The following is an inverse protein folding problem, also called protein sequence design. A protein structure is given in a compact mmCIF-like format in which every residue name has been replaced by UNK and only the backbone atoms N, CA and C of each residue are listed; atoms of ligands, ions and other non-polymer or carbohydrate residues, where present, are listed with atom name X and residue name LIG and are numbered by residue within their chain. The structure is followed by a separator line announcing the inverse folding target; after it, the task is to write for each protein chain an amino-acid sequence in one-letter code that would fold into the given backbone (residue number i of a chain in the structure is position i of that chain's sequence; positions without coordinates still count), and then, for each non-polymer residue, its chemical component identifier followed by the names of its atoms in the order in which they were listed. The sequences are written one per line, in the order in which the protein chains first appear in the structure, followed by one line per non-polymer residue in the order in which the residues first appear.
data_IF_179928920478
#
_entry.id   IF_179928920478
#
_cell.length_a   1.000
_cell.length_b   1.000
_cell.length_c   1.000
_cell.angle_alpha   90.00
_cell.angle_beta   90.00
_cell.angle_gamma   90.00
#
_symmetry.space_group_name_H-M   'P 1'
#
loop_
_entity.id
_entity.type
_entity.pdbx_description
1 polymer ?
#
# COMPACT_ATOMS: atom_id res chain seq x y z
N UNK A 1 -4.32 -1.91 -11.29
CA UNK A 1 -4.82 -0.91 -12.20
C UNK A 1 -5.93 -1.45 -12.74
N UNK A 2 -7.40 -1.00 -12.39
CA UNK A 2 -8.31 -0.93 -12.99
C UNK A 2 -8.26 -1.06 -14.78
N UNK A 3 -7.64 -1.72 -15.66
CA UNK A 3 -8.08 -1.54 -16.95
C UNK A 3 -9.35 -1.79 -17.29
N UNK A 4 -10.38 -0.71 -18.27
CA UNK A 4 -11.42 -0.70 -18.76
C UNK A 4 -11.27 -2.65 -19.28
N UNK A 5 -10.57 -2.94 -20.12
CA UNK A 5 -11.05 -4.27 -20.81
C UNK A 5 -10.84 -5.32 -20.00
N UNK A 6 -10.13 -5.00 -18.46
CA UNK A 6 -10.41 -5.97 -17.93
C UNK A 6 -11.31 -6.16 -16.94
N UNK A 7 -12.09 -4.95 -16.24
CA UNK A 7 -13.00 -4.83 -15.69
C UNK A 7 -14.54 -5.47 -16.84
N UNK A 8 -14.46 -5.53 -18.24
CA UNK A 8 -15.32 -5.85 -19.38
C UNK A 8 -15.23 -7.75 -19.58
N UNK A 9 -13.73 -8.44 -19.56
CA UNK A 9 -13.90 -9.35 -19.20
C UNK A 9 -14.21 -10.22 -18.32
N UNK A 10 -13.86 -9.70 -16.77
CA UNK A 10 -14.49 -10.33 -15.49
C UNK A 10 -16.14 -10.21 -15.52
N UNK A 11 -16.54 -8.96 -16.28
CA UNK A 11 -17.74 -8.74 -16.07
C UNK A 11 -18.58 -9.85 -16.78
N UNK A 12 -17.96 -10.11 -17.76
CA UNK A 12 -18.33 -11.40 -19.13
C UNK A 12 -18.18 -12.41 -18.52
N UNK A 13 -17.18 -13.02 -17.70
CA UNK A 13 -17.44 -14.32 -16.98
C UNK A 13 -18.27 -14.32 -15.59
N UNK A 14 -18.32 -13.41 -14.96
CA UNK A 14 -19.54 -13.61 -14.04
C UNK A 14 -20.94 -13.38 -14.44
N UNK A 15 -21.41 -12.78 -15.50
CA UNK A 15 -22.87 -13.28 -16.12
C UNK A 15 -22.85 -14.67 -16.71
N UNK A 16 -21.72 -15.27 -17.05
CA UNK A 16 -22.18 -16.39 -17.87
C UNK A 16 -22.45 -17.42 -16.29
N UNK A 17 -21.99 -17.35 -15.39
CA UNK A 17 -22.21 -17.70 -14.31
C UNK A 17 -23.72 -17.95 -13.26
N UNK A 18 -23.34 -16.36 -13.21
CA UNK A 18 -24.64 -15.71 -12.22
C UNK A 18 -25.79 -14.59 -13.19
N UNK A 19 -26.37 -15.39 -13.44
CA UNK A 19 -27.09 -15.00 -14.70
C UNK A 19 -28.51 -14.00 -14.27
N UNK A 20 -28.57 -14.04 -12.69
CA UNK A 20 -29.69 -12.99 -12.36
C UNK A 20 -29.09 -12.23 -11.26
N UNK A 21 -28.06 -12.15 -11.43
CA UNK A 21 -27.23 -10.92 -10.70
C UNK A 21 -26.81 -9.60 -11.08
N UNK A 22 -26.87 -8.69 -10.66
CA UNK A 22 -26.14 -7.30 -11.09
C UNK A 22 -24.65 -7.13 -10.56
N UNK A 23 -23.84 -6.28 -11.42
CA UNK A 23 -22.60 -6.26 -10.95
C UNK A 23 -22.00 -5.06 -10.76
N UNK A 24 -21.25 -5.01 -9.70
CA UNK A 24 -20.39 -3.16 -10.18
C UNK A 24 -18.86 -3.83 -9.86
N UNK A 25 -18.12 -3.54 -10.47
CA UNK A 25 -17.10 -3.63 -10.64
C UNK A 25 -15.72 -2.58 -10.50
N UNK A 26 -15.47 -2.73 -9.30
CA UNK A 26 -14.55 -1.29 -8.32
C UNK A 26 -13.19 -1.64 -8.69
N UNK A 27 -12.61 -0.77 -8.81
CA UNK A 27 -10.82 -1.19 -7.92
C UNK A 27 -10.79 -1.02 -6.82
N UNK A 28 -9.41 -1.83 -6.54
CA UNK A 28 -9.26 -2.15 -4.48
C UNK A 28 -8.92 -0.93 -3.62
N UNK A 29 -8.60 0.31 -4.54
CA UNK A 29 -8.87 1.71 -3.96
C UNK A 29 -10.35 1.88 -3.44
N UNK A 30 -11.50 1.68 -4.26
CA UNK A 30 -12.61 1.98 -3.39
C UNK A 30 -13.14 0.70 -2.66
N UNK A 31 -12.41 -0.40 -2.08
CA UNK A 31 -12.59 -1.07 -0.73
C UNK A 31 -11.78 -0.26 0.19
N UNK A 32 -10.52 -0.13 -0.16
CA UNK A 32 -10.18 0.51 0.43
C UNK A 32 -10.14 1.97 1.47
N UNK A 33 -10.86 2.79 0.39
CA UNK A 33 -11.82 4.05 0.95
C UNK A 33 -13.04 3.79 1.90
N UNK A 34 -13.75 2.88 1.15
CA UNK A 34 -15.03 2.24 1.94
C UNK A 34 -14.61 1.41 3.99
N UNK A 35 -13.53 0.79 3.39
CA UNK A 35 -13.46 0.28 4.38
C UNK A 35 -13.35 1.05 6.14
N UNK A 36 -12.82 2.49 6.00
CA UNK A 36 -11.97 2.98 6.96
C UNK A 36 -13.18 4.80 6.49
N UNK A 37 -13.32 5.12 5.61
CA UNK A 37 -13.79 6.58 5.39
C UNK A 37 -15.45 6.37 5.73
N UNK A 38 -16.15 7.48 6.65
CA UNK A 38 -17.42 7.90 7.48
C UNK A 38 -17.99 8.66 6.09
N UNK A 39 -19.30 8.40 5.47
CA UNK A 39 -19.96 8.73 4.63
C UNK A 39 -19.87 9.97 5.05
N UNK A 40 -20.12 11.53 3.82
CA UNK A 40 -20.16 12.99 4.07
C UNK A 40 -19.18 13.44 4.58
N UNK A 41 -17.96 12.49 5.07
CA UNK A 41 -16.55 13.32 5.77
C UNK A 41 -15.72 13.34 4.75
N UNK A 42 -15.01 14.07 4.25
CA UNK A 42 -13.77 14.29 3.32
C UNK A 42 -12.60 13.57 3.99
N UNK A 43 -11.73 12.90 3.25
CA UNK A 43 -10.91 12.20 3.99
C UNK A 43 -9.41 11.84 2.42
N UNK A 44 -8.19 11.68 3.16
CA UNK A 44 -7.16 10.98 2.61
C UNK A 44 -7.15 9.41 3.20
N UNK A 45 -7.04 8.51 1.90
CA UNK A 45 -6.97 7.04 2.23
C UNK A 45 -5.29 6.66 1.91
N UNK A 46 -4.35 6.45 2.68
CA UNK A 46 -3.69 5.74 2.23
C UNK A 46 -3.33 3.83 1.82
N UNK A 47 -3.36 3.57 0.75
CA UNK A 47 -3.23 1.91 0.77
C UNK A 47 -1.31 2.06 1.02
N UNK A 48 -1.12 1.07 1.96
CA UNK A 48 0.62 0.89 2.14
C UNK A 48 0.70 -0.49 2.28
N UNK A 49 0.74 -1.44 1.29
CA UNK A 49 0.61 -2.99 1.01
C UNK A 49 2.02 -3.16 0.32
N UNK A 50 2.08 -4.59 -0.46
CA UNK A 50 3.28 -4.48 -1.33
C UNK A 50 3.51 -3.74 -2.67
N UNK A 51 2.52 -2.81 -2.69
CA UNK A 51 2.29 -1.19 -3.51
C UNK A 51 1.76 -0.14 -2.52
N UNK A 52 1.71 1.22 -2.81
CA UNK A 52 1.61 2.20 -2.37
C UNK A 52 0.58 3.16 -3.40
N UNK A 53 -0.34 3.51 -2.88
CA UNK A 53 -1.77 4.48 -3.43
C UNK A 53 -1.90 5.41 -2.32
N UNK A 54 -2.55 6.38 -2.87
CA UNK A 54 -2.74 7.99 -2.59
C UNK A 54 -4.68 8.19 -2.94
N UNK A 55 -5.43 8.22 -2.33
CA UNK A 55 -6.52 8.62 -2.39
C UNK A 55 -7.52 9.59 -1.73
N UNK A 56 -7.76 10.37 -2.48
CA UNK A 56 -8.65 11.54 -1.60
C UNK A 56 -10.15 11.05 -1.94
N UNK A 57 -11.11 11.19 -0.74
CA UNK A 57 -12.34 10.90 -1.09
C UNK A 57 -13.54 12.05 -0.07
N UNK A 58 -14.29 12.71 -1.55
CA UNK A 58 -14.71 13.70 -0.44
C UNK A 58 -15.84 14.35 0.51
N UNK A 59 -16.29 12.72 1.36
CA UNK A 59 -17.72 12.06 1.62
C UNK A 59 -18.31 11.54 0.70
N UNK A 60 -17.96 11.90 -0.80
CA UNK A 60 -19.10 10.91 -1.59
C UNK A 60 -18.35 10.16 -2.91
N UNK A 61 -17.57 10.90 -3.08
CA UNK A 61 -16.79 10.23 -4.32
C UNK A 61 -15.00 10.37 -4.47
N UNK A 62 -14.88 9.38 -5.44
CA UNK A 62 -13.19 9.18 -4.94
C UNK A 62 -12.29 9.68 -5.99
N UNK A 63 -11.52 10.49 -5.53
CA UNK A 63 -10.32 11.16 -6.61
C UNK A 63 -9.18 10.84 -6.06
N UNK A 64 -8.19 11.05 -7.43
CA UNK A 64 -6.63 10.97 -7.23
C UNK A 64 -6.01 11.75 -8.19
N UNK A 65 -5.02 12.87 -7.57
CA UNK A 65 -4.77 13.76 -7.67
C UNK A 65 -3.09 13.08 -8.93
N UNK A 66 -2.86 11.49 -7.70
CA UNK A 66 -1.10 10.99 -8.39
C UNK A 66 -2.06 10.10 -9.03
N UNK A 67 -1.48 9.79 -10.34
CA UNK A 67 -1.85 8.22 -11.11
C UNK A 67 -0.67 7.44 -10.92
N UNK A 68 -1.31 6.17 -10.07
CA UNK A 68 -0.34 5.12 -9.69
C UNK A 68 0.30 4.62 -10.73
N UNK A 69 1.69 4.65 -11.21
CA UNK A 69 2.28 3.94 -12.24
C UNK A 69 2.96 2.68 -11.91
N UNK A 70 2.90 2.13 -10.64
CA UNK A 70 3.20 1.13 -10.23
C UNK A 70 4.88 1.06 -9.87
N UNK A 71 5.09 -0.21 -9.12
CA UNK A 71 6.32 -0.41 -8.06
C UNK A 71 7.56 -0.30 -8.85
N UNK A 72 7.79 -0.25 -10.57
CA UNK A 72 9.01 0.24 -11.62
C UNK A 72 9.43 1.48 -10.70
N UNK A 73 8.26 2.56 -11.05
CA UNK A 73 8.57 3.92 -10.90
C UNK A 73 8.01 4.73 -9.33
N UNK A 74 7.09 4.50 -8.88
CA UNK A 74 6.67 4.64 -7.96
C UNK A 74 6.29 3.73 -6.46
N UNK A 75 5.69 4.40 -5.86
CA UNK A 75 5.18 3.06 -4.43
C UNK A 75 6.31 3.16 -3.21
N UNK A 76 6.27 4.30 -3.13
CA UNK A 76 7.02 4.60 -2.05
C UNK A 76 6.55 4.28 -0.78
N UNK A 77 7.53 4.05 0.23
CA UNK A 77 7.23 3.03 1.29
C UNK A 77 6.53 2.04 1.82
N UNK A 78 6.30 1.35 0.50
CA UNK A 78 5.33 -0.21 -0.11
C UNK A 78 6.04 -1.17 0.68
N UNK A 79 5.95 -2.47 0.68
CA UNK A 79 6.86 -3.61 0.75
C UNK A 79 7.87 -3.94 -0.74
N UNK A 80 7.37 -3.33 -1.61
CA UNK A 80 8.14 -3.07 -3.30
C UNK A 80 9.29 -2.12 -2.90
N UNK A 81 8.82 -0.78 -2.25
CA UNK A 81 9.82 -0.18 -1.91
C UNK A 81 11.30 -0.41 -1.51
N UNK A 82 10.62 -1.19 0.02
CA UNK A 82 11.85 -2.13 0.94
C UNK A 82 12.19 -2.66 0.17
N UNK A 83 12.00 -3.51 -0.42
CA UNK A 83 12.38 -5.01 -1.19
C UNK A 83 13.19 -4.43 -1.78
N UNK A 84 13.16 -3.85 -2.68
CA UNK A 84 14.09 -3.21 -3.86
C UNK A 84 15.64 -2.43 -2.94
N UNK A 85 15.18 -1.68 -1.94
CA UNK A 85 16.29 -1.38 -1.15
C UNK A 85 17.13 -1.94 -0.35
N UNK A 86 16.19 -3.57 -0.01
CA UNK A 86 17.27 -4.40 0.79
C UNK A 86 18.20 -5.24 -0.22
N UNK A 87 17.53 -5.86 -1.19
CA UNK A 87 18.53 -6.34 -2.13
C UNK A 87 19.62 -5.50 -2.83
N UNK A 88 19.31 -4.04 -3.07
CA UNK A 88 20.72 -2.95 -3.51
C UNK A 88 21.77 -2.83 -2.44
N UNK A 89 20.65 -2.86 -1.03
CA UNK A 89 21.89 -2.45 -0.19
C UNK A 89 22.78 -3.89 0.10
N UNK A 90 21.83 -4.88 -0.08
CA UNK A 90 23.39 -5.94 0.14
C UNK A 90 24.34 -5.97 -1.21
N UNK A 91 23.74 -6.05 -2.50
CA UNK A 91 25.03 -6.58 -3.30
C UNK A 91 25.24 -5.52 -3.71
N UNK A 92 25.32 -4.22 -3.13
CA UNK A 92 26.42 -2.81 -3.09
C UNK A 92 27.06 -2.91 -1.58
N UNK A 93 26.61 -3.83 -0.61
CA UNK A 93 28.04 -4.04 0.57
C UNK A 93 27.68 -2.37 1.46
N UNK A 94 26.23 -2.17 1.02
CA UNK A 94 25.95 -0.49 2.45
C UNK A 94 25.29 -1.78 3.22
N UNK A 95 24.53 -2.75 3.80
CA UNK A 95 24.17 -3.13 4.96
C UNK A 95 25.27 -3.74 5.51
N UNK A 96 24.52 -3.44 7.20
CA UNK A 96 25.97 -3.76 8.17
C UNK A 96 26.08 -5.02 8.33
N UNK A 97 27.11 -5.20 8.78
CA UNK A 97 27.58 -6.97 8.20
C UNK A 97 26.40 -8.04 8.86
N UNK A 98 26.51 -7.44 10.27
CA UNK A 98 25.35 -8.55 11.12
C UNK A 98 23.85 -8.69 10.68
N UNK A 99 23.78 -7.30 9.77
CA UNK A 99 22.07 -7.63 9.45
C UNK A 99 22.29 -7.85 7.93
N UNK A 100 23.64 -8.27 6.98
CA UNK A 100 23.84 -9.27 6.17
C UNK A 100 23.73 -10.33 5.94
N UNK A 101 24.43 -10.96 7.37
CA UNK A 101 24.64 -12.17 7.67
C UNK A 101 23.22 -12.54 8.01
N UNK A 102 22.03 -12.15 8.86
CA UNK A 102 20.86 -12.43 9.42
C UNK A 102 19.66 -12.72 7.99
N UNK A 103 20.39 -11.56 7.01
CA UNK A 103 19.25 -11.41 5.77
C UNK A 103 19.74 -12.69 4.92
N UNK A 104 21.17 -13.00 4.70
CA UNK A 104 21.24 -14.32 3.80
C UNK A 104 20.74 -15.52 4.34
N UNK A 105 20.36 -15.66 5.37
CA UNK A 105 20.18 -16.83 6.29
C UNK A 105 18.95 -17.02 5.88
N UNK A 106 18.30 -15.80 5.99
CA UNK A 106 16.91 -16.28 5.52
C UNK A 106 16.08 -16.21 3.64
N UNK A 107 16.93 -15.30 3.15
CA UNK A 107 16.66 -15.40 1.69
C UNK A 107 17.67 -15.95 0.86
N UNK A 108 17.12 -16.75 0.19
CA UNK A 108 17.94 -16.79 -1.47
C UNK A 108 18.34 -15.68 -1.99
N UNK A 109 19.43 -15.42 -2.18
CA UNK A 109 20.69 -13.86 -2.64
C UNK A 109 21.10 -14.08 -3.66
N UNK A 110 20.79 -15.43 -4.20
CA UNK A 110 21.79 -16.22 -5.45
C UNK A 110 21.26 -14.90 -6.91
N UNK A 111 22.46 -14.34 -7.45
CA UNK A 111 21.74 -13.23 -8.07
C UNK A 111 21.02 -14.68 -9.66
N UNK A 112 21.14 -15.60 -9.95
CA UNK A 112 19.86 -16.05 -10.97
C UNK A 112 19.11 -16.29 -10.23
N UNK A 113 18.18 -16.56 -8.99
CA UNK A 113 17.34 -16.64 -8.53
C UNK A 113 16.81 -15.35 -8.12
N UNK A 114 17.23 -14.24 -8.35
CA UNK A 114 16.67 -12.69 -8.14
C UNK A 114 16.48 -12.26 -9.33
N UNK A 115 17.54 -12.66 -10.68
CA UNK A 115 16.85 -12.61 -11.83
C UNK A 115 15.94 -13.53 -12.57
N UNK A 116 15.74 -14.35 -11.87
CA UNK A 116 14.51 -15.51 -12.23
C UNK A 116 13.21 -15.12 -11.67
N UNK A 117 13.07 -14.86 -10.24
CA UNK A 117 11.74 -13.70 -9.97
C UNK A 117 11.52 -12.61 -10.61
N UNK A 118 12.21 -11.96 -10.65
CA UNK A 118 12.35 -10.21 -11.21
C UNK A 118 11.30 -10.45 -12.80
N UNK A 119 12.50 -10.96 -13.42
CA UNK A 119 12.35 -10.42 -14.73
C UNK A 119 11.63 -12.03 -16.02
N UNK A 120 11.79 -13.62 -15.43
CA UNK A 120 10.97 -14.32 -15.95
C UNK A 120 9.65 -14.96 -15.43
N UNK A 121 9.59 -15.03 -13.93
CA UNK A 121 8.33 -15.17 -13.26
C UNK A 121 7.20 -14.41 -13.26
N UNK A 122 6.18 -14.47 -13.02
CA UNK A 122 4.98 -13.72 -12.68
C UNK A 122 4.94 -13.13 -11.15
N UNK A 123 4.03 -12.13 -11.05
CA UNK A 123 4.03 -11.03 -9.77
C UNK A 123 5.68 -10.80 -9.12
N UNK A 124 6.56 -10.19 -10.27
CA UNK A 124 7.82 -9.40 -9.90
C UNK A 124 7.39 -8.64 -8.31
N UNK A 125 6.31 -8.40 -8.24
CA UNK A 125 6.45 -7.18 -7.60
C UNK A 125 5.76 -7.96 -5.90
N UNK A 126 5.29 -8.59 -6.02
CA UNK A 126 5.07 -9.70 -4.84
C UNK A 126 6.43 -10.50 -4.25
N UNK A 127 7.40 -10.50 -5.11
CA UNK A 127 8.68 -11.46 -4.86
C UNK A 127 9.49 -10.29 -4.16
N UNK A 128 9.32 -8.83 -4.44
CA UNK A 128 9.97 -7.95 -4.21
C UNK A 128 9.50 -7.51 -2.60
N UNK A 129 7.93 -7.60 -2.30
CA UNK A 129 8.07 -6.72 -1.69
C UNK A 129 7.96 -8.12 -0.09
N UNK A 130 8.24 -9.54 -0.22
CA UNK A 130 8.23 -10.42 0.46
C UNK A 130 9.62 -10.02 1.22
N UNK A 131 10.66 -9.53 0.92
CA UNK A 131 11.80 -8.96 1.68
C UNK A 131 11.84 -7.72 2.40
N UNK A 132 10.42 -7.25 2.66
CA UNK A 132 9.50 -6.44 3.45
C UNK A 132 9.88 -6.69 4.95
N UNK A 133 9.46 -8.03 5.10
CA UNK A 133 9.25 -8.47 5.94
C UNK A 133 10.51 -8.56 7.09
N UNK A 134 11.69 -8.46 6.84
CA UNK A 134 12.37 -8.51 7.28
C UNK A 134 12.92 -7.13 7.83
N UNK A 135 12.71 -5.88 7.00
CA UNK A 135 13.15 -4.48 7.67
C UNK A 135 12.10 -4.61 9.01
N UNK A 136 10.57 -4.77 8.43
CA UNK A 136 9.33 -5.16 9.79
C UNK A 136 9.49 -5.72 10.93
N UNK A 137 10.28 -6.74 10.91
CA UNK A 137 10.62 -7.96 12.08
C UNK A 137 12.31 -6.89 12.60
N UNK A 138 12.78 -6.08 12.02
CA UNK A 138 13.99 -5.56 12.74
C UNK A 138 13.89 -4.16 12.81
N UNK A 139 12.44 -3.44 12.70
CA UNK A 139 12.17 -1.81 12.56
C UNK A 139 12.69 -1.19 13.76
N UNK A 140 13.51 -2.06 15.06
CA UNK A 140 14.01 -0.91 15.94
C UNK A 140 15.08 -0.50 15.74
N UNK A 141 16.09 -1.37 14.90
CA UNK A 141 17.30 -1.25 14.47
C UNK A 141 17.68 0.03 13.79
N UNK A 142 18.30 0.88 14.56
CA UNK A 142 18.67 2.33 13.54
C UNK A 142 18.97 2.53 12.30
N UNK A 143 19.58 1.58 11.34
CA UNK A 143 19.54 1.10 10.10
C UNK A 143 18.02 1.39 9.39
N UNK A 144 17.55 0.43 10.13
CA UNK A 144 16.09 0.39 9.57
C UNK A 144 14.74 1.52 9.62
N UNK A 145 15.33 1.96 10.67
CA UNK A 145 14.53 3.39 11.65
C UNK A 145 14.66 4.48 10.24
N UNK A 146 16.23 4.47 9.85
CA UNK A 146 16.60 5.42 8.54
C UNK A 146 15.64 5.54 7.87
N UNK A 147 15.52 3.79 7.27
CA UNK A 147 14.89 3.50 6.05
C UNK A 147 13.53 3.92 5.85
N UNK A 148 13.12 3.43 6.80
CA UNK A 148 11.47 3.18 6.89
C UNK A 148 10.97 4.81 7.27
N UNK A 149 11.58 6.06 7.93
CA UNK A 149 11.22 7.32 7.94
C UNK A 149 11.61 7.76 6.66
N UNK A 150 12.77 7.66 5.73
CA UNK A 150 12.84 8.20 4.64
C UNK A 150 11.52 7.79 3.57
N UNK A 151 11.53 6.78 3.23
CA UNK A 151 10.55 6.04 2.98
C UNK A 151 9.13 6.57 2.75
N UNK A 152 8.91 7.20 4.70
CA UNK A 152 7.63 7.46 4.85
C UNK A 152 7.78 9.08 4.12
N UNK A 153 8.61 9.56 4.48
CA UNK A 153 8.52 11.15 4.07
C UNK A 153 8.28 11.51 2.77
N UNK A 154 9.14 10.55 1.72
CA UNK A 154 8.75 10.30 0.33
C UNK A 154 7.48 10.23 0.25
N UNK A 155 7.10 9.15 1.00
CA UNK A 155 5.28 8.96 0.26
C UNK A 155 4.35 10.35 0.74
N UNK A 156 4.41 11.00 1.27
CA UNK A 156 4.21 12.15 2.04
C UNK A 156 4.37 13.08 1.36
N UNK A 157 5.61 13.42 0.85
CA UNK A 157 5.79 14.46 0.01
C UNK A 157 5.32 14.61 -1.71
N UNK A 158 5.32 13.26 -1.66
CA UNK A 158 5.02 13.40 -3.39
C UNK A 158 3.48 12.52 -3.47
N UNK A 159 2.72 11.86 -2.62
CA UNK A 159 1.44 11.62 -2.85
C UNK A 159 0.26 12.61 -1.85
N UNK A 160 0.67 12.73 -0.13
CA UNK A 160 -0.26 13.19 0.86
C UNK A 160 -0.56 14.82 -0.26
N UNK A 161 1.05 15.40 0.53
CA UNK A 161 0.92 16.79 0.14
C UNK A 161 0.28 17.50 -0.99
N UNK A 162 0.15 16.42 -2.00
CA UNK A 162 -0.72 17.27 -3.32
C UNK A 162 -1.94 17.08 -3.12
N UNK A 163 -2.90 17.13 -2.34
CA UNK A 163 -4.02 17.57 -1.76
C UNK A 163 -3.71 19.00 -0.94
N UNK A 164 -4.45 19.65 -1.26
CA UNK A 164 -4.41 21.18 -0.42
C UNK A 164 -4.65 21.23 1.43
N UNK A 165 -5.76 20.68 0.97
CA UNK A 165 -6.18 20.56 2.65
C UNK A 165 -5.95 18.98 3.07
N UNK A 166 -4.67 18.73 2.92
CA UNK A 166 -4.28 17.53 3.86
C UNK A 166 -3.86 17.66 4.92
N UNK A 167 -4.05 18.97 5.57
CA UNK A 167 -3.80 19.24 7.19
C UNK A 167 -5.05 18.86 7.88
N UNK A 168 -5.99 19.13 7.13
CA UNK A 168 -7.82 20.01 7.71
C UNK A 168 -8.76 18.31 7.86
N UNK A 169 -8.07 17.07 7.01
CA UNK A 169 -8.88 15.90 6.82
C UNK A 169 -8.45 14.61 7.96
N UNK A 170 -9.24 13.88 8.31
CA UNK A 170 -8.63 12.46 8.76
C UNK A 170 -8.03 11.70 7.68
N UNK A 171 -6.61 11.40 7.41
CA UNK A 171 -5.60 10.09 7.08
C UNK A 171 -5.88 9.24 7.45
N UNK A 172 -6.52 8.18 6.83
CA UNK A 172 -5.97 6.64 6.98
C UNK A 172 -5.25 5.72 6.58
N UNK A 173 -4.98 4.52 6.86
CA UNK A 173 -3.88 3.47 6.38
C UNK A 173 -4.75 2.47 6.05
N UNK A 174 -4.35 2.06 5.05
CA UNK A 174 -5.26 0.86 4.72
C UNK A 174 -3.64 -0.31 4.45
N UNK A 175 -3.45 -1.59 4.30
CA UNK A 175 -2.46 -2.70 3.88
C UNK A 175 -1.62 -2.83 5.24
N UNK A 176 -0.43 -3.78 4.57
CA UNK A 176 -0.46 -5.07 6.08
C UNK A 176 0.96 -4.07 6.41
N UNK A 177 1.84 -3.35 5.12
CA UNK A 177 2.49 -2.56 5.85
C UNK A 177 2.19 -1.74 6.59
N UNK A 178 1.64 -0.81 6.30
CA UNK A 178 1.06 0.65 6.67
C UNK A 178 0.21 -0.18 8.10
N UNK A 179 0.00 -1.39 8.54
CA UNK A 179 -0.45 -1.55 9.83
C UNK A 179 0.99 -2.12 10.67
N UNK A 180 2.10 -2.35 10.05
CA UNK A 180 2.91 -3.10 11.19
C UNK A 180 3.78 -1.66 10.98
N UNK A 181 3.74 -0.45 10.22
CA UNK A 181 4.33 0.77 10.70
C UNK A 181 3.73 1.51 11.54
N UNK A 182 2.88 1.69 11.47
CA UNK A 182 1.29 2.23 12.28
C UNK A 182 2.62 3.53 13.38
N UNK A 183 3.27 3.13 14.22
CA UNK A 183 3.96 4.05 15.05
C UNK A 183 4.57 4.82 14.50
N UNK A 184 5.83 4.41 13.76
CA UNK A 184 6.53 5.30 12.68
C UNK A 184 5.84 6.15 11.84
N UNK A 185 4.33 5.42 10.84
CA UNK A 185 3.78 6.14 10.24
C UNK A 185 3.02 7.83 11.05
N UNK A 186 2.76 6.94 12.43
CA UNK A 186 2.21 8.32 13.22
C UNK A 186 3.14 9.12 13.59
N UNK A 187 4.53 9.22 13.65
CA UNK A 187 5.70 9.69 14.14
C UNK A 187 5.67 10.48 13.34
N UNK A 188 6.46 10.09 12.03
CA UNK A 188 6.68 10.69 10.56
C UNK A 188 5.12 11.79 9.88
N UNK A 189 4.11 11.63 10.59
CA UNK A 189 3.49 12.25 10.20
C UNK A 189 2.48 13.18 10.94
N UNK A 190 2.96 13.03 12.31
CA UNK A 190 3.30 14.25 13.14
C UNK A 190 4.03 15.85 12.79
N UNK A 191 5.36 15.15 12.36
CA UNK A 191 6.29 16.20 11.59
C UNK A 191 5.31 17.22 10.80
N UNK A 192 4.74 16.27 10.42
CA UNK A 192 4.01 17.03 8.65
C UNK A 192 2.43 18.01 9.47
N UNK A 193 1.91 17.28 10.77
CA UNK A 193 0.84 17.93 10.71
C UNK A 193 -0.21 17.25 10.26
N UNK A 194 0.03 15.91 10.07
CA UNK A 194 -1.21 15.26 9.94
C UNK A 194 -2.55 14.76 10.79
N UNK A 195 -3.11 14.56 10.33
CA UNK A 195 -4.52 14.08 11.26
C UNK A 195 -4.55 12.70 10.60
N UNK A 196 -3.32 12.08 10.92
CA UNK A 196 -3.54 10.19 11.44
C UNK A 196 -4.40 9.48 11.82
N UNK A 197 -5.20 8.84 11.21
CA UNK A 197 -7.04 8.45 12.22
C UNK A 197 -6.66 6.79 12.30
N UNK A 198 -6.95 6.12 11.49
CA UNK A 198 -7.61 4.91 11.47
C UNK A 198 -6.58 3.58 10.39
N UNK A 199 -5.96 3.16 11.12
CA UNK A 199 -5.34 1.96 10.77
C UNK A 199 -5.94 0.42 10.47
N UNK A 200 -5.99 -0.14 8.85
CA UNK A 200 -6.71 -1.22 8.74
C UNK A 200 -6.01 -2.43 8.06
N UNK A 201 -5.36 -3.66 8.69
CA UNK A 201 -4.69 -4.28 7.85
C UNK A 201 -5.34 -4.93 6.88
N UNK A 202 -6.63 -5.25 6.56
CA UNK A 202 -7.54 -6.03 5.82
C UNK A 202 -8.61 -5.21 5.54
N UNK A 203 -8.88 -4.74 4.37
CA UNK A 203 -10.34 -3.90 3.83
C UNK A 203 -11.50 -4.40 4.39
N UNK A 204 -11.70 -6.01 4.23
CA UNK A 204 -12.86 -6.72 3.98
C UNK A 204 -13.74 -6.48 4.49
N UNK A 205 -13.92 -6.68 6.01
CA UNK A 205 -14.36 -6.44 7.30
C UNK A 205 -14.94 -4.88 7.51
N UNK A 206 -14.37 -3.84 6.99
CA UNK A 206 -15.11 -2.39 7.40
C UNK A 206 -15.67 -2.21 5.79
N UNK A 207 -15.49 -3.28 4.90
CA UNK A 207 -16.10 -3.04 3.49
C UNK A 207 -17.54 -3.51 3.22
N UNK A 208 -17.31 -4.64 4.13
CA UNK A 208 -18.86 -5.67 4.35
C UNK A 208 -19.80 -4.71 5.06
N UNK A 209 -19.46 -4.13 6.15
CA UNK A 209 -19.67 -2.86 7.75
C UNK A 209 -19.98 -1.92 6.47
N UNK A 210 -19.26 -1.51 5.61
CA UNK A 210 -20.17 -0.12 4.77
C UNK A 210 -21.40 -0.79 3.82
N UNK A 211 -21.34 -1.69 3.28
CA UNK A 211 -22.21 -2.19 2.35
C UNK A 211 -23.42 -2.55 3.44
N UNK A 212 -23.51 -3.55 4.40
CA UNK A 212 -24.57 -3.66 5.58
C UNK A 212 -25.11 -2.48 5.82
N UNK A 213 -24.54 -1.28 6.49
CA UNK A 213 -25.03 0.17 6.73
C UNK A 213 -25.57 0.59 5.43
N UNK A 214 -25.45 0.67 4.12
CA UNK A 214 -26.14 0.90 3.09
C UNK A 214 -27.81 0.75 2.65
N UNK A 215 -27.94 -0.53 2.94
CA UNK A 215 -29.09 -1.49 2.94
C UNK A 215 -30.02 -1.64 4.11
N UNK A 216 -29.25 -0.67 5.51
CA UNK A 216 -30.22 -0.27 6.08
C UNK A 216 -30.74 0.76 6.60
N UNK A 217 -30.38 1.67 5.60
CA UNK A 217 -30.51 2.95 5.43
C UNK A 217 -31.64 3.48 4.19
N UNK A 218 -31.86 2.15 3.09
CA UNK A 218 -32.90 2.28 2.38
C UNK A 218 -33.83 1.78 3.16
#
# INVERSE_FOLDING_TARGET
MGVKSTKERILKVFKLIFINSEFDIKEDTYAAVYSVSDLGKPSIVNIIGTGSNCTYFDGKEIFQKVHSLGYVVMDYASGNYYGKYLIRAYYFNKMPKRLREEFTKKFDLSANTIKENLYRKENPNTYLASFAKFIINNKSDSYFKDIIEKGLRRFIDYQIMQYDNYKSVDIHYVGSIAYCLKEEITKVGNEYGLKTSKFVRKPIVGLVNYHKNLLISD
#
